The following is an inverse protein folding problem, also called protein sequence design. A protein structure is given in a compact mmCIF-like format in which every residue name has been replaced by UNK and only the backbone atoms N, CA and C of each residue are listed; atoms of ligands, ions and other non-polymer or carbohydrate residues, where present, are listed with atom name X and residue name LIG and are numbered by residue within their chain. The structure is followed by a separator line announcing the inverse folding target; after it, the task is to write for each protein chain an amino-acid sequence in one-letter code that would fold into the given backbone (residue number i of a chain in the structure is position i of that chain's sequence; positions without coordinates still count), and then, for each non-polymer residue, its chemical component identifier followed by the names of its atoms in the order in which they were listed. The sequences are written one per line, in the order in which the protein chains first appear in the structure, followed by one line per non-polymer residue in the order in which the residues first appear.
data_IF_783398628081
#
_entry.id   IF_783398628081
#
_cell.length_a   1.000
_cell.length_b   1.000
_cell.length_c   1.000
_cell.angle_alpha   90.00
_cell.angle_beta   90.00
_cell.angle_gamma   90.00
#
_symmetry.space_group_name_H-M   'P 1'
#
loop_
_entity.id
_entity.type
_entity.pdbx_description
1 polymer ?
#
# COMPACT_ATOMS: atom_id res chain seq x y z
N UNK A 1 29.81 36.45 -33.28
CA UNK A 1 31.18 36.13 -33.26
C UNK A 1 31.35 34.66 -33.65
N UNK A 2 32.43 34.26 -34.40
CA UNK A 2 32.75 33.01 -34.23
C UNK A 2 34.21 33.02 -34.56
N UNK A 3 34.77 32.19 -33.66
CA UNK A 3 36.29 31.69 -33.52
C UNK A 3 36.51 30.64 -33.58
N UNK A 4 37.21 29.71 -34.72
CA UNK A 4 37.90 28.62 -35.20
C UNK A 4 39.22 29.07 -34.46
N UNK A 5 40.08 28.22 -33.90
CA UNK A 5 41.10 28.11 -34.27
C UNK A 5 41.61 26.31 -34.31
N UNK A 6 42.06 25.40 -35.85
CA UNK A 6 43.35 25.40 -36.16
C UNK A 6 44.09 24.41 -35.91
N UNK A 7 43.93 23.24 -36.19
CA UNK A 7 44.77 22.03 -36.49
C UNK A 7 46.81 23.02 -36.64
N UNK A 8 47.43 21.98 -36.41
CA UNK A 8 48.65 22.11 -36.86
C UNK A 8 48.98 20.44 -36.72
N UNK A 9 49.61 19.69 -38.57
CA UNK A 9 50.05 18.73 -38.36
C UNK A 9 51.77 18.89 -38.38
N UNK A 10 52.21 17.71 -37.77
CA UNK A 10 53.71 17.23 -38.42
C UNK A 10 54.18 16.32 -37.49
N UNK A 11 54.52 14.75 -37.73
CA UNK A 11 55.51 14.34 -37.29
C UNK A 11 55.32 12.84 -37.94
N UNK A 12 55.83 12.73 -39.63
CA UNK A 12 56.47 11.47 -40.49
C UNK A 12 57.04 11.23 -39.83
N UNK A 13 57.87 9.73 -39.71
CA UNK A 13 58.48 8.94 -40.26
C UNK A 13 58.22 7.33 -40.28
N UNK A 14 58.17 6.83 -41.01
CA UNK A 14 58.49 5.12 -41.58
C UNK A 14 59.15 4.88 -41.42
N UNK A 15 59.54 3.36 -40.99
CA UNK A 15 60.72 2.39 -41.57
C UNK A 15 60.03 1.13 -41.39
N UNK A 16 60.67 0.60 -42.52
CA UNK A 16 60.20 -1.18 -43.07
C UNK A 16 61.00 -1.84 -42.81
N UNK A 17 60.65 -3.53 -42.72
CA UNK A 17 60.82 -4.40 -43.59
C UNK A 17 62.63 -4.99 -42.90
N UNK A 18 62.31 -5.89 -42.34
CA UNK A 18 62.99 -7.08 -42.79
C UNK A 18 62.82 -8.89 -41.69
N UNK A 19 62.52 -9.14 -43.12
CA UNK A 19 61.68 -10.81 -42.49
C UNK A 19 62.87 -11.54 -42.29
N UNK A 20 62.86 -12.68 -41.55
CA UNK A 20 63.78 -13.74 -41.67
C UNK A 20 62.62 -14.92 -40.90
N UNK A 21 62.34 -16.09 -41.47
CA UNK A 21 61.86 -17.51 -41.35
C UNK A 21 62.59 -17.88 -39.51
N UNK A 22 61.80 -18.99 -39.03
CA UNK A 22 62.15 -20.28 -38.33
C UNK A 22 61.42 -20.79 -38.34
N UNK A 23 61.24 -22.23 -39.29
CA UNK A 23 60.18 -22.99 -39.21
C UNK A 23 60.84 -24.03 -37.90
N UNK A 24 60.03 -24.77 -37.38
CA UNK A 24 59.49 -26.20 -36.78
C UNK A 24 58.77 -26.37 -35.32
N UNK A 25 57.82 -26.85 -35.61
CA UNK A 25 57.04 -27.63 -34.22
C UNK A 25 55.64 -27.84 -34.37
N UNK A 26 54.89 -28.39 -35.21
CA UNK A 26 53.50 -29.00 -35.37
C UNK A 26 53.42 -30.50 -34.74
N UNK A 27 52.89 -30.25 -33.37
CA UNK A 27 51.89 -31.29 -33.17
C UNK A 27 51.91 -31.14 -31.53
N UNK A 28 50.50 -31.06 -31.52
CA UNK A 28 49.77 -31.25 -29.54
C UNK A 28 49.62 -30.06 -29.20
N UNK A 29 48.18 -29.79 -29.61
CA UNK A 29 46.69 -28.98 -28.63
C UNK A 29 45.57 -28.70 -29.52
N UNK A 30 44.94 -29.99 -29.98
CA UNK A 30 43.73 -30.31 -30.31
C UNK A 30 42.89 -30.81 -29.06
N UNK A 31 42.67 -30.49 -28.17
CA UNK A 31 41.30 -30.94 -27.53
C UNK A 31 41.92 -30.05 -25.63
N UNK A 32 40.83 -29.12 -25.78
CA UNK A 32 40.05 -28.43 -24.62
C UNK A 32 39.54 -27.18 -24.49
N UNK A 33 38.99 -26.94 -25.64
CA UNK A 33 37.40 -26.03 -25.61
C UNK A 33 36.63 -27.35 -25.05
N UNK A 34 36.26 -27.43 -23.77
CA UNK A 34 35.08 -27.30 -22.95
C UNK A 34 34.91 -26.85 -23.22
N UNK A 35 33.59 -26.70 -23.96
CA UNK A 35 32.30 -25.63 -23.90
C UNK A 35 31.79 -25.37 -22.40
N UNK A 36 32.43 -23.70 -21.79
CA UNK A 36 31.72 -22.88 -21.02
C UNK A 36 30.45 -22.94 -21.70
N UNK A 37 29.60 -23.75 -21.13
CA UNK A 37 28.19 -23.29 -21.96
C UNK A 37 28.39 -22.56 -20.41
N UNK A 38 27.46 -21.07 -20.62
CA UNK A 38 27.07 -20.57 -19.85
C UNK A 38 25.87 -21.74 -18.77
N UNK A 39 26.80 -22.23 -17.05
CA UNK A 39 25.67 -22.27 -16.41
C UNK A 39 24.27 -21.71 -16.60
N UNK A 40 22.87 -22.07 -17.12
CA UNK A 40 21.83 -21.23 -17.23
C UNK A 40 21.79 -21.56 -14.91
N UNK A 41 22.21 -20.27 -14.09
CA UNK A 41 21.87 -20.00 -13.56
C UNK A 41 20.20 -20.11 -13.47
N UNK A 42 20.03 -21.19 -13.10
CA UNK A 42 18.49 -20.95 -12.47
C UNK A 42 17.81 -20.33 -12.00
N UNK A 43 17.23 -19.16 -12.44
CA UNK A 43 16.46 -17.98 -12.06
C UNK A 43 15.94 -18.42 -10.13
N UNK A 44 16.75 -17.87 -9.67
CA UNK A 44 16.23 -18.06 -7.75
C UNK A 44 14.24 -18.47 -8.13
N UNK A 45 13.95 -19.13 -7.53
CA UNK A 45 12.28 -18.99 -7.47
C UNK A 45 11.75 -18.35 -6.61
N UNK A 46 10.77 -17.96 -6.43
CA UNK A 46 9.52 -16.70 -5.63
C UNK A 46 9.60 -17.61 -4.72
N UNK A 47 9.60 -17.07 -3.66
CA UNK A 47 8.93 -17.70 -2.01
C UNK A 47 7.83 -17.57 -1.90
N UNK A 48 7.11 -18.36 -1.46
CA UNK A 48 5.55 -18.23 -1.24
C UNK A 48 5.50 -17.70 0.31
N UNK A 49 4.81 -16.60 1.24
CA UNK A 49 4.82 -16.43 2.09
C UNK A 49 3.10 -16.29 2.37
N UNK A 50 2.92 -16.40 3.60
CA UNK A 50 1.60 -16.12 4.47
C UNK A 50 1.82 -15.13 5.87
N UNK A 51 1.06 -13.87 5.42
CA UNK A 51 1.30 -12.71 6.47
C UNK A 51 -0.38 -12.76 7.74
N UNK A 52 -0.68 -13.66 8.71
CA UNK A 52 -1.57 -13.57 9.73
C UNK A 52 -1.38 -12.35 10.33
N UNK A 53 -3.03 -12.04 10.91
CA UNK A 53 -3.24 -11.10 11.59
C UNK A 53 -5.08 -11.09 11.80
N UNK A 54 -5.52 -10.52 12.94
CA UNK A 54 -6.81 -10.71 13.40
C UNK A 54 -6.91 -9.01 13.67
N UNK A 55 -7.30 -8.37 12.40
CA UNK A 55 -7.78 -6.55 12.78
C UNK A 55 -8.80 -6.00 13.81
N UNK A 56 -8.88 -5.47 14.24
CA UNK A 56 -10.34 -4.97 15.08
C UNK A 56 -10.73 -4.06 13.35
N UNK A 57 -12.06 -3.70 13.85
CA UNK A 57 -13.12 -3.14 13.19
C UNK A 57 -12.76 -1.91 12.31
N UNK A 58 -12.59 -1.13 11.51
CA UNK A 58 -12.57 0.19 10.81
C UNK A 58 -10.68 0.46 10.83
N UNK A 59 -9.96 -0.10 10.76
CA UNK A 59 -8.38 -0.06 10.90
C UNK A 59 -8.25 0.05 9.38
N UNK A 60 -7.36 0.83 9.19
CA UNK A 60 -5.95 1.27 8.05
C UNK A 60 -4.70 0.47 7.91
N UNK A 61 -4.49 -0.70 7.35
CA UNK A 61 -3.49 -1.53 7.11
C UNK A 61 -2.26 -1.18 6.17
N UNK A 62 -1.25 -1.28 6.65
CA UNK A 62 0.02 -1.36 5.37
C UNK A 62 0.97 -2.46 5.85
N UNK A 63 1.02 -3.49 5.20
CA UNK A 63 2.08 -4.49 5.07
C UNK A 63 3.11 -4.18 4.29
N UNK A 64 4.34 -4.08 5.07
CA UNK A 64 5.92 -4.41 4.21
C UNK A 64 6.92 -5.30 4.28
N UNK A 65 7.89 -4.96 3.54
CA UNK A 65 9.17 -6.07 3.96
C UNK A 65 10.25 -5.10 4.31
N UNK A 66 11.49 -4.92 5.31
CA UNK A 66 12.57 -4.71 5.14
C UNK A 66 13.60 -5.70 5.12
N UNK A 67 14.86 -4.84 4.06
CA UNK A 67 15.65 -5.90 4.55
C UNK A 67 16.79 -6.10 5.55
N UNK A 68 17.62 -7.14 5.45
CA UNK A 68 18.60 -6.90 6.68
C UNK A 68 19.38 -5.90 7.20
N UNK A 69 19.27 -4.70 6.33
CA UNK A 69 20.39 -3.47 6.74
C UNK A 69 19.01 -2.10 7.25
N UNK A 70 17.63 -2.83 7.16
CA UNK A 70 16.64 -1.99 7.66
C UNK A 70 16.06 -1.12 6.44
N UNK A 71 16.58 -0.96 5.33
CA UNK A 71 15.99 -0.38 4.01
C UNK A 71 14.85 -1.37 3.59
N UNK A 72 13.73 -0.17 2.95
CA UNK A 72 12.41 -1.01 2.74
C UNK A 72 12.60 -1.64 1.46
N UNK A 73 11.98 -2.98 1.31
CA UNK A 73 12.54 -4.14 0.41
C UNK A 73 11.14 -4.17 -0.60
N UNK A 74 9.99 -3.96 -0.05
CA UNK A 74 8.70 -4.56 -0.76
C UNK A 74 7.16 -3.86 -0.15
N UNK A 75 6.29 -3.08 -0.95
CA UNK A 75 5.18 -3.36 -0.61
C UNK A 75 4.41 -4.56 -0.81
N UNK A 76 3.54 -5.37 0.34
CA UNK A 76 2.84 -6.36 0.68
C UNK A 76 1.37 -6.24 0.11
N UNK A 77 1.10 -5.06 1.23
CA UNK A 77 -0.49 -5.16 1.43
C UNK A 77 -0.41 -3.81 1.82
N UNK A 78 -1.70 -2.41 1.00
CA UNK A 78 -2.00 -1.45 1.37
C UNK A 78 -3.31 -1.47 1.46
N UNK A 79 -4.24 -0.55 2.67
CA UNK A 79 -5.98 -0.92 2.28
C UNK A 79 -6.32 -0.04 1.25
N UNK A 80 -7.44 -0.14 1.09
CA UNK A 80 -7.97 0.85 -0.15
C UNK A 80 -8.12 2.49 0.12
N UNK A 81 -8.54 2.37 1.42
CA UNK A 81 -8.67 3.92 1.32
C UNK A 81 -7.28 4.92 1.42
N UNK A 82 -6.10 3.76 1.94
CA UNK A 82 -4.68 4.43 2.02
C UNK A 82 -3.88 4.88 0.24
N UNK A 83 -4.28 3.50 -0.33
CA UNK A 83 -3.63 3.03 -1.73
C UNK A 83 -4.30 3.18 -2.61
N UNK A 84 -5.76 2.93 -3.03
CA UNK A 84 -6.54 3.29 -4.15
C UNK A 84 -7.37 4.69 -4.13
N UNK A 85 -7.97 5.24 -2.67
CA UNK A 85 -8.44 6.40 -2.97
C UNK A 85 -7.84 7.46 -2.51
N UNK A 86 -6.73 7.16 -2.26
CA UNK A 86 -5.52 8.43 -1.99
C UNK A 86 -6.04 9.42 -0.48
N UNK A 87 -6.31 8.59 0.64
CA UNK A 87 -6.42 9.22 2.01
C UNK A 87 -5.95 10.07 2.20
N UNK A 88 -4.77 9.37 1.97
CA UNK A 88 -3.64 10.85 2.96
C UNK A 88 -3.04 11.91 1.97
N UNK A 89 -3.39 11.69 0.58
CA UNK A 89 -3.46 13.03 -0.49
C UNK A 89 -4.67 13.35 -1.25
N UNK A 90 -5.58 14.35 -0.39
CA UNK A 90 -6.14 14.81 -1.12
C UNK A 90 -6.65 15.98 -1.02
N UNK A 91 -7.59 16.95 -2.45
CA UNK A 91 -7.48 18.38 -1.62
C UNK A 91 -8.12 18.95 -0.32
N UNK A 92 -8.00 19.97 -0.17
CA UNK A 92 -8.36 20.48 0.92
C UNK A 92 -7.73 20.22 2.32
N UNK A 93 -8.57 21.17 3.31
CA UNK A 93 -7.37 21.22 4.47
C UNK A 93 -7.51 19.92 5.46
N UNK A 94 -6.09 19.57 6.10
CA UNK A 94 -6.11 18.56 6.79
C UNK A 94 -7.06 18.11 8.18
N UNK A 95 -7.15 19.12 8.91
CA UNK A 95 -8.17 19.40 9.79
C UNK A 95 -9.51 19.50 9.74
N UNK A 96 -9.71 19.12 8.44
CA UNK A 96 -11.42 19.11 8.02
C UNK A 96 -12.35 17.48 8.72
N UNK A 97 -13.13 17.98 9.29
CA UNK A 97 -14.20 16.77 9.61
C UNK A 97 -14.15 15.83 9.03
N UNK A 98 -14.15 14.59 9.47
CA UNK A 98 -14.60 13.34 8.18
C UNK A 98 -15.72 13.12 7.88
N UNK A 99 -16.18 11.92 7.28
CA UNK A 99 -17.53 10.90 7.54
C UNK A 99 -17.36 9.80 6.59
N UNK A 100 -18.47 9.38 6.36
CA UNK A 100 -18.49 7.89 5.58
C UNK A 100 -17.90 8.27 4.43
N UNK A 101 -16.89 7.82 3.30
CA UNK A 101 -16.25 8.19 2.50
C UNK A 101 -16.51 9.91 2.07
N UNK A 102 -15.79 10.76 2.84
CA UNK A 102 -16.03 12.13 2.56
C UNK A 102 -14.86 12.37 1.88
N UNK A 103 -14.85 13.12 0.99
CA UNK A 103 -13.93 13.40 -0.48
C UNK A 103 -12.68 14.66 0.35
N UNK A 104 -12.86 15.24 0.90
CA UNK A 104 -11.53 16.07 1.35
C UNK A 104 -11.06 16.51 2.47
N UNK A 105 -9.45 16.76 2.57
CA UNK A 105 -8.74 16.31 3.64
C UNK A 105 -8.09 15.68 3.95
N UNK A 106 -6.93 15.67 3.52
CA UNK A 106 -5.95 14.49 3.76
C UNK A 106 -5.32 13.97 4.58
N UNK A 107 -5.48 12.80 5.07
CA UNK A 107 -5.20 12.46 6.26
C UNK A 107 -3.45 12.07 6.34
N UNK A 108 -3.08 13.31 6.80
CA UNK A 108 -0.72 12.70 6.94
C UNK A 108 -1.11 11.31 7.96
N UNK A 109 -2.02 11.47 9.17
CA UNK A 109 -1.67 10.59 10.09
C UNK A 109 -1.98 8.98 10.12
N UNK A 110 -2.96 9.00 8.34
CA UNK A 110 -3.30 7.45 7.97
C UNK A 110 -2.53 5.93 8.85
N UNK A 111 -1.07 5.99 7.80
CA UNK A 111 0.16 5.27 7.90
C UNK A 111 1.26 5.96 7.86
N UNK A 112 1.80 6.60 8.94
CA UNK A 112 2.76 8.02 8.69
C UNK A 112 4.19 6.76 8.24
N UNK A 113 4.63 5.79 9.16
CA UNK A 113 5.48 5.37 9.39
C UNK A 113 5.64 4.74 8.00
N UNK A 114 4.66 3.64 7.58
CA UNK A 114 5.14 3.12 5.96
C UNK A 114 5.04 4.20 5.18
N UNK A 115 4.35 4.95 4.88
CA UNK A 115 4.17 6.20 3.82
C UNK A 115 6.00 6.94 3.52
N UNK A 116 6.47 6.68 5.14
CA UNK A 116 7.82 7.51 5.11
C UNK A 116 8.80 6.83 4.82
N UNK A 117 8.38 5.39 5.06
CA UNK A 117 9.42 4.52 4.68
C UNK A 117 10.05 3.72 3.45
N UNK A 118 9.07 4.42 2.95
CA UNK A 118 8.97 3.90 1.18
C UNK A 118 10.00 4.24 0.02
N UNK A 119 10.54 5.93 1.10
CA UNK A 119 11.27 7.14 0.47
C UNK A 119 10.39 7.63 -0.57
N UNK A 120 9.33 7.63 -0.97
CA UNK A 120 8.41 7.74 -2.30
C UNK A 120 7.47 9.12 -1.42
N UNK A 121 7.40 10.32 -2.48
CA UNK A 121 7.00 11.34 -2.50
C UNK A 121 6.14 11.81 -4.38
N UNK A 122 4.95 12.27 -3.86
CA UNK A 122 4.34 12.77 -4.87
C UNK A 122 3.49 13.74 -4.67
N UNK A 123 3.58 14.92 -5.65
CA UNK A 123 2.87 15.93 -5.65
C UNK A 123 1.57 15.97 -4.71
N UNK A 124 1.55 16.99 -3.73
CA UNK A 124 0.83 17.57 -2.99
C UNK A 124 -0.76 17.61 -3.77
N UNK A 125 -1.82 17.59 -3.42
CA UNK A 125 -3.35 17.67 -4.05
C UNK A 125 -3.90 18.55 -2.99
N UNK A 126 -4.05 19.88 -4.04
CA UNK A 126 -5.08 21.11 -3.40
C UNK A 126 -6.24 21.39 -4.17
N UNK A 127 -7.08 22.14 -3.83
CA UNK A 127 -8.29 21.96 -4.22
C UNK A 127 -8.24 22.93 -5.92
N UNK A 128 -9.09 22.68 -6.84
CA UNK A 128 -8.76 23.27 -7.99
C UNK A 128 -10.36 24.08 -8.25
N UNK A 129 -10.74 24.84 -7.06
CA UNK A 129 -11.62 26.03 -7.45
C UNK A 129 -10.84 27.31 -7.97
N UNK A 130 -12.26 27.79 -8.42
CA UNK A 130 -11.74 29.58 -8.75
C UNK A 130 -12.65 30.47 -8.22
N UNK A 131 -13.46 29.81 -6.89
CA UNK A 131 -13.63 30.81 -5.82
C UNK A 131 -13.10 30.39 -4.62
N UNK A 132 -12.45 32.06 -4.24
CA UNK A 132 -11.96 31.92 -3.29
C UNK A 132 -12.22 31.11 -1.54
N UNK A 133 -13.71 31.52 -1.24
CA UNK A 133 -14.67 30.64 -0.66
C UNK A 133 -14.32 29.68 -0.34
N UNK A 134 -14.27 28.60 -1.45
CA UNK A 134 -15.15 27.49 -1.75
C UNK A 134 -13.22 26.58 -1.22
N UNK A 135 -12.19 27.51 -1.61
CA UNK A 135 -11.04 26.75 -1.43
C UNK A 135 -10.75 25.86 0.12
N UNK A 136 -11.47 26.51 1.05
CA UNK A 136 -11.90 26.35 2.96
C UNK A 136 -12.86 25.85 3.17
N UNK A 137 -13.77 24.79 2.10
CA UNK A 137 -15.21 24.43 2.28
C UNK A 137 -14.97 22.95 2.05
N UNK A 138 -16.19 22.45 2.83
CA UNK A 138 -16.85 20.92 2.71
C UNK A 138 -18.14 20.90 1.31
N UNK A 139 -17.98 22.06 0.77
CA UNK A 139 -19.05 21.54 -0.42
C UNK A 139 -18.48 23.19 -1.25
N UNK A 140 -19.69 23.09 -2.41
CA UNK A 140 -20.16 23.79 -3.20
C UNK A 140 -19.04 23.80 -4.91
N UNK A 141 -18.49 22.72 -4.88
CA UNK A 141 -17.74 22.54 -5.98
C UNK A 141 -18.29 21.89 -7.02
N UNK A 142 -19.48 22.16 -7.74
CA UNK A 142 -20.60 21.38 -8.58
C UNK A 142 -20.02 22.30 -9.79
N UNK A 143 -19.64 23.20 -9.51
CA UNK A 143 -19.42 24.24 -10.68
C UNK A 143 -18.00 24.00 -11.01
N UNK A 144 -17.19 23.27 -10.60
CA UNK A 144 -15.58 23.10 -10.76
C UNK A 144 -14.81 21.90 -10.47
N UNK A 145 -16.23 20.97 -10.90
CA UNK A 145 -15.51 19.60 -10.98
C UNK A 145 -17.10 18.67 -11.36
N UNK A 146 -16.59 17.16 -11.62
CA UNK A 146 -17.34 16.14 -12.42
C UNK A 146 -17.90 15.41 -10.87
N UNK A 147 -19.47 15.02 -11.90
CA UNK A 147 -19.54 13.77 -10.39
C UNK A 147 -18.67 13.09 -9.99
N UNK A 148 -18.63 11.99 -8.86
CA UNK A 148 -18.09 11.56 -8.10
C UNK A 148 -18.56 10.41 -8.11
N UNK A 149 -17.75 8.95 -8.17
CA UNK A 149 -17.97 7.55 -7.77
C UNK A 149 -18.00 6.66 -6.58
N UNK A 150 -17.30 7.52 -6.21
CA UNK A 150 -16.71 6.60 -4.58
C UNK A 150 -17.25 7.35 -3.26
N UNK A 151 -16.89 8.55 -3.45
CA UNK A 151 -17.12 9.48 -2.16
C UNK A 151 -18.39 10.34 -2.28
N UNK A 152 -18.49 10.33 -1.28
CA UNK A 152 -20.02 10.75 -0.34
C UNK A 152 -19.88 12.18 0.07
N UNK A 153 -21.05 12.73 0.20
CA UNK A 153 -21.17 14.04 0.78
C UNK A 153 -20.77 14.13 1.87
N UNK A 154 -20.58 15.03 2.28
CA UNK A 154 -20.31 15.16 3.99
C UNK A 154 -21.73 15.18 4.87
N UNK A 155 -21.92 14.14 5.97
CA UNK A 155 -23.35 13.71 6.53
C UNK A 155 -22.98 14.44 7.94
N UNK A 156 -23.79 14.69 8.59
CA UNK A 156 -24.06 15.03 10.14
C UNK A 156 -24.12 14.03 10.72
N UNK A 157 -23.52 14.29 12.02
CA UNK A 157 -23.03 13.07 12.99
C UNK A 157 -24.33 12.22 13.20
N UNK A 158 -25.82 12.38 13.44
CA UNK A 158 -27.00 11.81 13.44
C UNK A 158 -27.55 11.08 12.09
N UNK A 159 -27.36 11.39 10.32
CA UNK A 159 -26.75 10.80 9.35
C UNK A 159 -25.57 9.76 9.07
N UNK A 160 -24.67 10.04 9.80
CA UNK A 160 -23.52 8.88 9.62
C UNK A 160 -23.84 7.75 10.90
N UNK A 161 -24.71 8.06 11.66
CA UNK A 161 -25.06 6.65 12.09
C UNK A 161 -25.84 5.71 11.72
N UNK A 162 -27.15 6.65 11.32
CA UNK A 162 -27.91 5.68 10.81
C UNK A 162 -27.56 5.30 8.97
N UNK A 163 -27.21 6.09 8.29
CA UNK A 163 -26.71 5.65 7.05
C UNK A 163 -25.80 4.66 6.76
N UNK A 164 -24.81 4.25 7.53
CA UNK A 164 -23.44 3.65 7.67
C UNK A 164 -24.12 2.05 8.08
N UNK A 165 -25.21 2.30 8.87
CA UNK A 165 -26.29 0.98 9.43
C UNK A 165 -26.78 0.24 8.32
N UNK A 166 -27.63 1.48 7.46
CA UNK A 166 -28.45 1.33 6.25
C UNK A 166 -28.25 1.13 4.64
N UNK A 167 -27.28 1.53 4.55
CA UNK A 167 -26.63 1.57 2.98
C UNK A 167 -25.09 1.50 2.72
N UNK A 168 -24.30 0.53 2.96
CA UNK A 168 -23.24 1.19 2.08
C UNK A 168 -22.68 2.13 1.22
N UNK A 169 -23.77 2.36 0.48
CA UNK A 169 -23.84 2.30 -1.17
C UNK A 169 -24.07 3.77 -1.63
N UNK A 170 -23.84 5.32 -0.38
CA UNK A 170 -23.63 6.44 -0.30
C UNK A 170 -25.12 7.30 -0.61
N UNK A 171 -25.60 7.89 0.67
CA UNK A 171 -26.27 7.95 0.14
C UNK A 171 -26.77 9.47 -0.56
N UNK A 172 -25.56 9.92 -1.21
CA UNK A 172 -25.64 11.00 -2.14
C UNK A 172 -26.20 10.87 -3.27
N UNK A 173 -26.82 12.02 -4.22
CA UNK A 173 -27.37 12.61 -5.24
C UNK A 173 -26.66 11.14 -6.33
N UNK A 174 -26.97 10.83 -7.03
CA UNK A 174 -26.44 10.34 -8.50
C UNK A 174 -25.65 11.17 -9.20
N UNK A 175 -25.47 12.98 -8.69
CA UNK A 175 -24.95 13.64 -9.13
C UNK A 175 -23.90 14.25 -8.53
N UNK A 176 -23.57 14.06 -6.79
CA UNK A 176 -22.72 14.49 -6.09
C UNK A 176 -21.27 14.66 -6.75
N UNK A 177 -20.37 15.92 -6.76
CA UNK A 177 -19.46 16.59 -7.55
C UNK A 177 -18.87 17.05 -6.74
N UNK A 178 -17.30 16.03 -6.61
CA UNK A 178 -16.72 16.78 -5.12
C UNK A 178 -15.21 17.61 -6.59
N UNK A 179 -14.20 18.28 -5.80
CA UNK A 179 -13.32 19.13 -6.09
C UNK A 179 -12.25 17.58 -6.01
N UNK A 180 -11.74 16.89 -7.19
CA UNK A 180 -10.88 16.01 -7.34
C UNK A 180 -9.34 17.10 -7.41
N UNK A 181 -9.55 17.84 -7.16
CA UNK A 181 -8.22 19.04 -7.11
C UNK A 181 -7.05 18.58 -7.80
N UNK A 182 -5.83 19.73 -7.78
CA UNK A 182 -4.82 19.17 -8.81
C UNK A 182 -3.55 19.63 -7.92
N UNK A 183 -2.40 19.50 -8.61
CA UNK A 183 -1.09 19.69 -8.57
C UNK A 183 -0.91 20.72 -7.76
N UNK A 184 -0.37 20.93 -6.64
CA UNK A 184 0.25 22.15 -5.95
C UNK A 184 1.08 22.66 -6.49
N UNK A 185 0.71 24.30 -7.28
CA UNK A 185 1.39 24.91 -8.02
C UNK A 185 2.85 25.49 -6.94
N UNK A 186 2.96 25.65 -6.06
CA UNK A 186 4.19 25.89 -5.18
C UNK A 186 4.86 24.54 -5.17
N UNK A 187 4.55 23.54 -5.68
CA UNK A 187 5.83 22.36 -5.58
C UNK A 187 5.23 21.58 -3.95
N UNK A 188 4.34 21.39 -3.25
CA UNK A 188 4.05 20.92 -2.66
C UNK A 188 4.53 19.34 -2.19
N UNK A 189 4.90 18.77 -1.59
CA UNK A 189 4.61 17.14 -1.88
C UNK A 189 3.83 16.63 -0.63
N UNK A 190 3.38 15.14 -0.93
CA UNK A 190 3.23 14.03 -0.11
C UNK A 190 3.71 13.11 -0.03
N UNK A 191 3.56 12.21 0.93
CA UNK A 191 4.55 10.89 1.47
C UNK A 191 2.90 10.16 0.79
N UNK A 192 2.23 10.20 0.31
CA UNK A 192 1.07 9.77 0.29
C UNK A 192 0.52 9.93 -1.60
N UNK A 193 0.19 8.17 -1.65
CA UNK A 193 0.59 9.13 -3.71
C UNK A 193 -1.19 9.61 -3.66
N UNK A 194 -1.72 10.18 -4.95
CA UNK A 194 -3.03 10.61 -4.88
C UNK A 194 -3.84 9.13 -5.15
N UNK A 195 -5.57 9.47 -5.59
CA UNK A 195 -5.71 8.15 -5.77
C UNK A 195 -5.92 7.62 -7.27
N UNK A 196 -6.19 6.41 -7.34
CA UNK A 196 -6.38 5.80 -9.03
C UNK A 196 -7.27 5.19 -9.32
N UNK A 197 -8.21 5.51 -8.57
CA UNK A 197 -9.93 4.79 -9.03
C UNK A 197 -10.63 6.06 -10.14
N UNK A 198 -10.03 7.28 -10.74
CA UNK A 198 -11.12 8.04 -11.29
C UNK A 198 -11.06 7.57 -12.73
N UNK A 199 -11.91 7.84 -13.64
CA UNK A 199 -12.63 7.17 -14.66
C UNK A 199 -12.81 8.69 -15.98
N UNK A 200 -13.49 9.46 -15.03
CA UNK A 200 -14.44 10.39 -15.57
C UNK A 200 -13.74 11.58 -16.13
N UNK A 201 -13.69 12.57 -16.51
CA UNK A 201 -12.99 13.52 -16.49
C UNK A 201 -13.53 14.55 -17.65
N UNK A 202 -13.81 15.74 -17.20
CA UNK A 202 -14.65 16.94 -17.86
C UNK A 202 -13.75 18.01 -18.19
N UNK A 203 -13.04 18.05 -19.24
CA UNK A 203 -12.16 19.33 -19.88
C UNK A 203 -12.29 20.87 -19.29
N UNK A 204 -13.50 21.10 -19.20
CA UNK A 204 -13.83 22.79 -18.56
C UNK A 204 -14.43 22.78 -17.27
N UNK A 205 -14.58 21.32 -16.21
CA UNK A 205 -14.56 21.37 -15.00
C UNK A 205 -13.37 20.44 -14.22
N UNK A 206 -12.68 19.32 -14.63
CA UNK A 206 -11.73 19.03 -13.66
C UNK A 206 -10.26 19.71 -14.52
N UNK A 207 -9.38 19.51 -12.92
CA UNK A 207 -8.12 19.57 -13.81
C UNK A 207 -7.33 18.98 -14.78
N UNK A 208 -6.79 19.33 -15.46
CA UNK A 208 -6.08 17.97 -16.33
C UNK A 208 -4.85 17.53 -15.32
N UNK A 209 -4.61 17.87 -14.12
CA UNK A 209 -3.56 17.43 -13.41
C UNK A 209 -4.34 15.65 -12.59
N UNK A 210 -5.59 15.67 -12.59
CA UNK A 210 -6.86 14.53 -12.07
C UNK A 210 -6.12 13.35 -12.66
N UNK A 211 -6.36 13.68 -14.30
CA UNK A 211 -5.72 11.89 -15.32
C UNK A 211 -4.46 11.77 -14.98
N UNK A 212 -3.60 12.38 -14.33
CA UNK A 212 -2.41 11.80 -14.68
C UNK A 212 -2.13 10.79 -12.99
N UNK A 213 -3.03 11.30 -12.13
CA UNK A 213 -2.64 10.57 -10.54
C UNK A 213 -2.57 9.04 -10.33
N UNK A 214 -3.82 8.18 -11.55
CA UNK A 214 -3.40 6.67 -11.68
C UNK A 214 -2.31 6.53 -12.21
N UNK A 215 -1.53 7.12 -13.17
CA UNK A 215 -0.21 6.95 -13.75
C UNK A 215 1.01 7.34 -12.55
N UNK A 216 0.83 7.77 -11.71
CA UNK A 216 1.90 7.97 -10.31
C UNK A 216 1.54 7.34 -8.88
N UNK A 217 0.35 6.55 -9.17
CA UNK A 217 0.06 5.56 -7.59
C UNK A 217 0.00 4.14 -8.67
N UNK A 218 1.46 3.97 -7.70
CA UNK A 218 1.86 2.60 -8.18
C UNK A 218 1.62 1.23 -7.12
N UNK A 219 0.64 1.81 -6.10
CA UNK A 219 -0.16 0.70 -5.14
C UNK A 219 -1.09 -0.18 -5.62
N UNK A 220 -1.83 -0.42 -6.74
CA UNK A 220 -2.61 -0.78 -7.22
C UNK A 220 -2.35 -2.49 -7.05
N UNK A 221 -1.07 -2.82 -7.35
CA UNK A 221 -0.73 -4.28 -7.09
C UNK A 221 -1.05 -4.37 -6.32
N UNK A 222 -1.06 -4.05 -4.82
CA UNK A 222 -1.05 -4.01 -3.56
C UNK A 222 -1.96 -3.69 -2.86
N UNK A 223 -2.65 -3.28 -3.21
CA UNK A 223 -4.31 -2.82 -2.95
C UNK A 223 -4.77 -3.65 -2.72
N UNK A 224 -5.41 -4.07 -1.46
CA UNK A 224 -6.65 -4.37 -0.93
C UNK A 224 -8.15 -3.97 -0.74
N UNK A 225 -9.24 -4.73 -0.32
CA UNK A 225 -9.95 -4.46 0.46
C UNK A 225 -9.51 -4.18 2.58
N UNK A 226 -10.21 -2.80 2.71
CA UNK A 226 -9.95 -2.69 4.24
C UNK A 226 -10.92 -3.88 4.70
N UNK A 227 -10.40 -4.81 5.43
CA UNK A 227 -11.00 -5.64 6.30
C UNK A 227 -12.17 -5.83 7.23
N UNK A 228 -12.88 -6.67 7.25
CA UNK A 228 -13.86 -6.48 7.67
C UNK A 228 -13.79 -6.08 9.71
N UNK A 229 -12.65 -6.80 10.22
CA UNK A 229 -12.48 -6.73 11.49
C UNK A 229 -12.90 -8.15 12.01
N UNK A 230 -12.67 -8.16 13.09
CA UNK A 230 -13.02 -9.18 14.39
C UNK A 230 -13.10 -11.03 13.84
N UNK A 231 -12.41 -11.13 12.50
CA UNK A 231 -11.76 -12.33 11.44
C UNK A 231 -10.35 -12.59 11.62
N UNK A 232 -10.09 -13.66 11.64
CA UNK A 232 -8.73 -14.64 11.52
C UNK A 232 -8.46 -13.82 9.72
N UNK A 233 -7.57 -13.06 9.28
CA UNK A 233 -6.96 -12.43 7.82
C UNK A 233 -5.99 -13.37 7.63
N UNK A 234 -5.17 -13.32 5.96
CA UNK A 234 -3.92 -13.63 5.84
C UNK A 234 -4.00 -12.88 4.56
N UNK A 235 -2.36 -12.67 3.97
CA UNK A 235 -2.28 -12.55 2.91
C UNK A 235 -1.02 -13.11 2.39
N UNK A 236 -1.86 -13.59 1.35
CA UNK A 236 -0.61 -14.75 0.57
C UNK A 236 0.50 -13.73 -0.57
N UNK A 237 1.67 -13.28 0.20
CA UNK A 237 2.34 -13.11 -1.11
C UNK A 237 3.64 -13.91 -1.68
N UNK A 238 4.03 -13.86 -2.88
CA UNK A 238 5.31 -14.02 -3.65
C UNK A 238 6.61 -13.66 -3.28
N UNK A 239 6.95 -13.36 -2.61
CA UNK A 239 8.47 -12.46 -2.17
C UNK A 239 9.81 -12.57 -3.52
N UNK A 240 9.69 -12.05 -4.41
CA UNK A 240 10.44 -12.05 -5.66
C UNK A 240 12.05 -12.64 -5.55
N UNK A 241 12.70 -13.79 -5.42
CA UNK A 241 13.88 -14.07 -5.43
C UNK A 241 15.05 -13.06 -5.09
N UNK A 242 15.02 -11.79 -5.61
CA UNK A 242 16.21 -10.81 -5.60
C UNK A 242 16.04 -10.21 -4.13
N UNK A 243 14.48 -9.97 -3.76
CA UNK A 243 14.33 -9.31 -2.37
C UNK A 243 14.49 -10.59 -1.33
N UNK A 244 14.23 -12.33 -1.62
CA UNK A 244 14.40 -13.41 -0.76
C UNK A 244 16.18 -12.85 -0.74
N UNK A 245 16.62 -13.13 -1.50
CA UNK A 245 18.45 -13.17 -1.13
C UNK A 245 19.01 -11.89 -0.90
N UNK A 246 18.07 -10.86 -0.55
CA UNK A 246 18.62 -9.32 0.93
C UNK A 246 18.26 -10.14 2.05
N UNK A 247 17.91 -11.08 2.53
CA UNK A 247 17.29 -10.88 4.26
C UNK A 247 18.52 -11.66 4.49
N UNK A 248 17.94 -12.04 6.14
CA UNK A 248 16.50 -12.00 6.66
C UNK A 248 15.95 -10.98 6.74
N UNK A 249 14.69 -11.41 6.21
CA UNK A 249 13.99 -9.71 6.22
C UNK A 249 12.85 -9.42 7.73
N UNK A 250 12.69 -8.83 7.45
CA UNK A 250 11.86 -8.27 8.63
C UNK A 250 10.14 -8.02 8.05
N UNK A 251 9.42 -7.89 8.43
CA UNK A 251 8.01 -8.16 8.09
C UNK A 251 6.94 -7.26 8.69
N UNK A 252 6.45 -5.81 8.55
CA UNK A 252 6.14 -4.98 9.37
C UNK A 252 4.92 -4.66 8.76
N UNK A 253 4.14 -4.64 10.22
CA UNK A 253 2.41 -4.22 9.73
C UNK A 253 2.22 -3.09 10.61
N UNK A 254 1.86 -1.89 9.91
CA UNK A 254 1.45 -0.48 10.61
C UNK A 254 0.12 -0.19 10.27
N UNK A 255 -0.88 -0.03 11.82
CA UNK A 255 -2.24 -0.35 11.69
C UNK A 255 -2.57 0.76 12.53
N UNK A 256 -3.67 1.73 11.96
CA UNK A 256 -4.00 3.22 12.23
C UNK A 256 -6.13 2.21 12.65
N UNK A 257 -6.88 3.57 13.38
CA UNK A 257 -8.17 3.68 13.83
C UNK A 257 -8.06 5.13 13.79
N UNK A 258 -8.93 5.64 12.87
CA UNK A 258 -9.97 6.72 13.11
C UNK A 258 -10.64 7.24 14.11
N UNK A 259 -10.65 7.96 15.18
CA UNK A 259 -11.31 8.58 16.49
C UNK A 259 -10.79 7.45 17.59
N UNK A 260 -9.46 6.90 17.33
CA UNK A 260 -9.13 5.74 18.51
C UNK A 260 -8.91 6.82 19.41
N UNK A 261 -9.53 7.59 20.26
CA UNK A 261 -9.29 8.81 21.67
C UNK A 261 -8.71 7.75 23.09
N UNK A 262 -8.14 8.32 23.71
CA UNK A 262 -7.80 7.83 24.94
C UNK A 262 -7.49 9.44 26.00
N UNK A 263 -6.83 9.26 26.77
CA UNK A 263 -6.74 10.23 28.35
C UNK A 263 -5.50 10.91 27.49
N UNK A 264 -4.97 10.48 26.89
CA UNK A 264 -3.80 11.38 26.41
C UNK A 264 -3.60 11.89 24.59
N UNK A 265 -4.67 11.25 23.93
CA UNK A 265 -5.11 11.47 22.66
C UNK A 265 -6.75 11.90 22.52
N UNK A 266 -7.10 12.86 23.20
CA UNK A 266 -8.53 13.55 23.38
C UNK A 266 -8.46 14.52 22.32
N UNK A 267 -9.38 14.65 21.79
CA UNK A 267 -9.34 16.17 20.33
C UNK A 267 -11.07 16.30 20.51
N UNK A 268 -10.94 17.37 20.32
CA UNK A 268 -12.44 18.22 20.80
C UNK A 268 -12.64 19.07 19.23
N UNK A 269 -13.74 18.75 18.43
CA UNK A 269 -14.13 18.93 17.48
C UNK A 269 -14.39 20.88 17.00
N UNK A 270 -14.90 21.12 18.10
CA UNK A 270 -14.06 22.86 17.93
C UNK A 270 -13.00 23.51 18.37
N UNK A 271 -11.79 22.96 18.51
CA UNK A 271 -10.72 23.59 19.17
C UNK A 271 -9.87 22.46 17.78
N UNK A 272 -9.75 21.06 17.54
CA UNK A 272 -8.91 20.30 16.99
C UNK A 272 -9.19 19.99 15.67
N UNK A 273 -10.61 20.62 14.82
CA UNK A 273 -10.58 20.34 13.93
C UNK A 273 -10.96 21.60 13.09
N UNK A 274 -10.95 21.77 11.95
CA UNK A 274 -11.64 22.94 11.25
C UNK A 274 -12.96 22.78 10.89
N UNK A 275 -13.75 23.42 11.83
CA UNK A 275 -15.11 23.18 11.36
C UNK A 275 -16.15 24.38 10.48
N UNK A 276 -16.56 24.19 9.18
CA UNK A 276 -16.57 25.14 8.41
C UNK A 276 -17.94 25.99 8.28
N UNK A 277 -17.66 27.02 8.47
CA UNK A 277 -18.72 27.84 8.76
C UNK A 277 -20.12 28.09 8.19
N UNK A 278 -19.83 27.50 6.98
CA UNK A 278 -20.72 27.27 6.19
C UNK A 278 -22.06 26.06 6.36
N UNK A 279 -21.00 24.65 6.61
CA UNK A 279 -21.46 23.85 7.03
C UNK A 279 -21.21 22.87 8.15
N UNK A 280 -21.48 23.81 9.10
CA UNK A 280 -20.77 23.84 11.03
C UNK A 280 -21.48 22.26 11.33
N UNK A 281 -22.91 21.68 11.09
CA UNK A 281 -22.93 20.79 11.33
C UNK A 281 -22.82 19.52 10.31
N UNK A 282 -22.07 19.23 9.85
CA UNK A 282 -21.39 18.43 8.58
C UNK A 282 -19.92 17.60 9.12
N UNK A 283 -20.11 16.73 8.77
CA UNK A 283 -18.68 16.23 9.54
C UNK A 283 -18.55 15.19 10.74
N UNK A 284 -17.56 14.68 10.82
CA UNK A 284 -17.41 14.03 12.59
C UNK A 284 -15.89 13.80 12.60
N UNK A 285 -15.74 13.82 13.63
CA UNK A 285 -14.11 14.18 14.21
C UNK A 285 -13.17 12.33 13.92
N UNK A 286 -12.10 13.37 13.48
CA UNK A 286 -11.25 11.62 13.26
C UNK A 286 -9.85 11.12 13.93
N UNK A 287 -9.72 12.69 14.55
CA UNK A 287 -8.33 12.54 15.08
C UNK A 287 -8.47 11.74 16.48
N UNK A 288 -7.17 10.61 16.64
CA UNK A 288 -7.04 9.89 17.99
C UNK A 288 -5.98 9.11 18.00
N UNK A 289 -5.07 7.95 18.77
CA UNK A 289 -3.82 7.82 19.17
C UNK A 289 -3.46 7.22 17.70
N UNK A 290 -2.29 7.47 17.03
CA UNK A 290 -1.13 7.34 16.10
C UNK A 290 -1.47 6.08 15.68
N UNK A 291 -0.77 5.71 14.42
CA UNK A 291 -0.68 4.14 14.44
C UNK A 291 0.22 3.67 15.00
N UNK A 292 0.31 2.31 15.09
CA UNK A 292 0.37 1.43 15.90
C UNK A 292 1.26 0.24 14.50
N UNK A 293 2.83 -0.05 15.39
CA UNK A 293 4.01 -1.17 14.20
C UNK A 293 3.99 -2.18 14.99
N UNK A 294 4.02 -3.32 14.40
CA UNK A 294 4.49 -4.89 14.94
C UNK A 294 4.97 -4.97 13.53
N UNK A 295 6.03 -6.23 14.21
CA UNK A 295 7.18 -6.37 13.34
C UNK A 295 7.70 -7.93 14.03
N UNK A 296 7.91 -8.48 12.89
CA UNK A 296 8.52 -9.72 13.08
C UNK A 296 10.03 -10.00 12.18
N UNK A 297 10.60 -10.51 12.47
CA UNK A 297 12.06 -11.19 11.44
C UNK A 297 12.10 -12.43 11.51
N UNK A 298 12.25 -12.43 10.21
CA UNK A 298 12.33 -14.32 9.29
C UNK A 298 13.19 -14.77 8.13
N UNK A 299 13.68 -15.41 7.91
CA UNK A 299 14.40 -15.76 6.51
C UNK A 299 13.04 -16.44 5.78
N UNK A 300 13.01 -15.86 4.64
CA UNK A 300 12.00 -16.43 3.43
C UNK A 300 12.24 -17.85 3.05
N UNK A 301 13.41 -18.01 3.33
CA UNK A 301 14.43 -19.21 2.29
C UNK A 301 14.31 -20.50 3.61
N UNK A 302 13.90 -20.81 4.68
CA UNK A 302 13.62 -21.14 5.41
C UNK A 302 12.33 -21.41 6.03
N UNK A 303 11.69 -22.65 6.16
CA UNK A 303 10.40 -23.31 6.43
C UNK A 303 10.09 -23.01 7.36
N UNK A 304 9.10 -22.23 7.99
CA UNK A 304 9.12 -21.53 9.71
C UNK A 304 7.92 -20.87 9.38
N UNK A 305 7.50 -20.62 11.20
CA UNK A 305 6.61 -19.41 11.77
C UNK A 305 7.25 -18.79 12.42
N UNK A 306 7.03 -17.29 12.53
CA UNK A 306 7.29 -16.26 13.57
C UNK A 306 6.62 -15.84 14.09
N UNK A 307 5.47 -15.71 14.97
CA UNK A 307 4.99 -14.23 15.27
C UNK A 307 5.22 -13.76 16.72
N UNK A 308 4.68 -12.20 16.82
CA UNK A 308 4.89 -11.32 17.86
C UNK A 308 3.32 -10.87 18.78
N UNK A 309 3.14 -11.00 20.06
CA UNK A 309 2.29 -10.43 20.91
C UNK A 309 2.17 -9.24 21.03
N UNK A 310 3.19 -9.00 20.91
CA UNK A 310 3.56 -6.84 21.13
C UNK A 310 3.92 -6.08 20.01
N UNK A 311 3.56 -4.88 20.22
CA UNK A 311 3.60 -3.99 18.79
C UNK A 311 5.07 -3.37 19.47
N UNK A 312 5.79 -3.02 18.35
CA UNK A 312 7.05 -2.29 18.56
C UNK A 312 7.44 -0.94 18.97
N UNK A 313 6.44 -0.32 18.34
CA UNK A 313 6.23 1.37 18.61
C UNK A 313 5.22 1.89 17.71
N UNK A 314 5.02 3.42 17.94
CA UNK A 314 3.87 4.10 16.90
C UNK A 314 4.14 5.20 16.34
N UNK A 315 3.15 5.55 15.57
CA UNK A 315 3.94 6.59 14.51
C UNK A 315 3.95 8.20 14.94
N UNK A 316 4.10 9.03 14.16
CA UNK A 316 3.20 10.57 14.89
C UNK A 316 2.12 10.37 14.48
N UNK A 317 1.39 11.29 15.63
CA UNK A 317 -0.40 11.47 15.63
C UNK A 317 -0.81 12.55 14.41
N UNK A 318 0.27 13.03 14.16
CA UNK A 318 -0.01 14.14 12.58
C UNK A 318 0.70 13.57 11.58
N UNK A 319 1.34 12.44 11.42
CA UNK A 319 2.35 12.00 10.86
C UNK A 319 3.29 12.74 9.86
N UNK A 320 3.69 13.69 10.55
CA UNK A 320 4.53 14.48 10.00
C UNK A 320 6.18 13.90 9.43
N UNK A 321 6.65 12.90 10.30
CA UNK A 321 8.01 12.24 9.97
C UNK A 321 8.42 10.85 9.75
N UNK A 322 7.42 10.13 10.05
CA UNK A 322 6.89 8.63 10.31
C UNK A 322 8.56 7.85 11.27
N UNK A 323 8.64 9.13 12.14
CA UNK A 323 9.14 8.47 13.18
C UNK A 323 8.97 7.10 13.93
N UNK A 324 9.04 6.10 14.19
CA UNK A 324 9.09 5.22 15.34
C UNK A 324 9.38 5.23 16.47
N UNK A 325 8.40 5.78 17.38
CA UNK A 325 8.07 6.29 18.82
C UNK A 325 8.08 4.67 19.79
N UNK A 326 8.94 4.99 20.72
CA UNK A 326 9.28 3.88 21.50
C UNK A 326 8.00 3.70 22.16
N UNK A 327 7.75 2.54 22.18
CA UNK A 327 6.00 2.06 23.63
C UNK A 327 6.20 2.89 24.71
N UNK A 328 5.34 4.01 24.82
CA UNK A 328 4.94 4.25 26.03
C UNK A 328 3.92 3.85 26.94
N UNK A 329 3.38 5.08 27.92
CA UNK A 329 1.60 4.73 28.41
C UNK A 329 0.60 5.83 27.94
N UNK A 330 1.54 6.45 26.91
CA UNK A 330 0.36 6.92 25.90
C UNK A 330 -0.75 6.42 25.48
N UNK A 331 -0.05 5.31 24.62
CA UNK A 331 -1.15 4.05 23.95
C UNK A 331 -1.94 3.43 24.86
N UNK A 332 -2.78 3.14 24.44
CA UNK A 332 -3.78 1.77 25.22
C UNK A 332 -3.69 0.96 24.47
N UNK A 333 -3.91 -0.51 25.57
CA UNK A 333 -3.72 -1.83 24.79
C UNK A 333 -4.74 -2.80 25.02
N UNK A 334 -5.63 -2.25 25.37
CA UNK A 334 -6.82 -2.91 25.29
C UNK A 334 -8.41 -2.31 24.86
N UNK A 335 -9.33 -3.43 24.50
CA UNK A 335 -10.54 -3.09 23.90
C UNK A 335 -10.64 -2.67 22.39
N UNK A 336 -9.31 -3.03 21.41
CA UNK A 336 -9.59 -2.64 20.34
C UNK A 336 -8.85 -1.47 19.89
N UNK A 337 -7.92 -0.78 20.98
CA UNK A 337 -7.53 0.55 20.96
C UNK A 337 -6.19 0.40 21.11
N UNK A 338 -5.48 1.45 20.36
CA UNK A 338 -4.04 1.46 20.33
C UNK A 338 -3.45 -0.15 19.81
N UNK A 339 -2.27 -0.40 20.84
CA UNK A 339 -1.78 -1.15 20.51
C UNK A 339 -2.58 -2.67 20.75
N UNK A 340 -3.74 -2.72 21.14
CA UNK A 340 -4.78 -4.01 20.62
C UNK A 340 -5.42 -3.98 19.31
N UNK A 341 -5.36 -2.80 18.62
CA UNK A 341 -5.90 -3.13 17.19
C UNK A 341 -5.77 -4.20 16.12
N UNK A 342 -4.37 -5.01 16.73
CA UNK A 342 -4.78 -6.56 15.94
C UNK A 342 -4.93 -7.45 17.20
N UNK A 343 -5.94 -8.63 17.18
CA UNK A 343 -6.57 -9.17 18.06
C UNK A 343 -5.43 -10.44 18.14
N UNK A 344 -5.15 -11.07 19.60
CA UNK A 344 -4.58 -12.20 19.57
C UNK A 344 -5.49 -13.35 19.28
N UNK A 345 -4.73 -14.20 18.33
CA UNK A 345 -4.97 -15.55 18.12
C UNK A 345 -4.02 -16.47 18.29
N UNK A 346 -4.63 -17.75 18.48
CA UNK A 346 -4.08 -18.83 18.34
C UNK A 346 -3.96 -20.16 17.18
N UNK A 347 -2.42 -20.24 16.60
CA UNK A 347 -2.90 -20.95 15.41
C UNK A 347 -1.57 -21.97 15.76
N UNK A 348 -1.84 -23.22 15.52
CA UNK A 348 -0.51 -24.30 15.34
C UNK A 348 0.34 -24.06 16.43
N UNK A 349 -0.30 -23.79 17.94
CA UNK A 349 0.19 -23.83 18.76
C UNK A 349 1.14 -22.62 19.19
N UNK A 350 1.20 -21.83 18.57
CA UNK A 350 1.77 -20.13 18.73
C UNK A 350 0.27 -19.19 18.43
N UNK A 351 0.58 -18.46 19.88
CA UNK A 351 -0.32 -17.50 20.12
C UNK A 351 0.58 -16.30 19.99
N UNK A 352 -0.29 -15.40 19.17
CA UNK A 352 0.10 -13.85 18.63
C UNK A 352 -0.43 -12.86 17.44
N UNK A 353 -0.37 -11.66 17.65
CA UNK A 353 -0.92 -10.96 17.08
C UNK A 353 -0.77 -10.49 15.51
N UNK A 354 0.40 -10.49 15.16
CA UNK A 354 1.10 -10.26 14.01
C UNK A 354 1.76 -11.69 13.66
N UNK A 355 2.16 -12.50 12.69
CA UNK A 355 2.80 -13.45 12.67
C UNK A 355 2.94 -14.03 10.77
N UNK A 356 3.71 -14.18 10.45
CA UNK A 356 4.28 -14.78 9.20
C UNK A 356 4.83 -15.94 9.29
N UNK A 357 4.23 -16.89 7.89
CA UNK A 357 4.79 -18.31 7.70
C UNK A 357 5.33 -17.98 6.25
N UNK A 358 7.02 -19.08 6.77
CA UNK A 358 7.20 -18.95 4.83
C UNK A 358 7.33 -20.37 4.83
N UNK A 359 6.90 -20.65 3.21
CA UNK A 359 7.46 -21.92 3.03
C UNK A 359 8.44 -22.13 2.66
N UNK A 360 9.17 -21.65 2.67
CA UNK A 360 10.92 -21.82 2.24
C UNK A 360 11.43 -22.24 1.05
N UNK A 361 12.33 -22.65 0.02
CA UNK A 361 13.30 -22.32 -1.58
C UNK A 361 12.01 -23.90 -1.90
N UNK A 362 11.97 -25.18 -1.04
CA UNK A 362 10.73 -25.90 -1.25
C UNK A 362 9.73 -25.71 -1.19
N UNK A 363 9.17 -24.48 -1.27
CA UNK A 363 7.51 -24.34 -0.53
C UNK A 363 6.83 -24.36 -2.12
N UNK A 364 6.80 -24.02 -3.40
CA UNK A 364 6.44 -24.24 -4.97
C UNK A 364 6.44 -26.30 -5.74
N UNK A 365 7.35 -26.85 -5.33
CA UNK A 365 7.35 -28.31 -5.97
C UNK A 365 7.02 -28.94 -5.00
N UNK A 366 5.24 -28.63 -4.91
CA UNK A 366 3.87 -29.70 -4.48
C UNK A 366 4.25 -30.79 -4.78
N UNK A 367 4.80 -31.85 -4.97
CA UNK A 367 4.90 -32.90 -5.48
C UNK A 367 4.57 -34.33 -4.17
N UNK A 368 4.84 -33.56 -2.93
CA UNK A 368 5.08 -34.66 -1.92
C UNK A 368 3.41 -34.86 -0.97
N UNK A 369 2.93 -35.81 -1.68
CA UNK A 369 1.45 -36.80 -1.38
C UNK A 369 2.16 -36.85 0.39
N UNK A 370 2.53 -36.07 1.15
CA UNK A 370 2.67 -36.85 2.56
C UNK A 370 2.16 -36.20 3.66
N UNK A 371 1.00 -35.90 3.96
CA UNK A 371 -0.07 -35.91 4.88
C UNK A 371 -0.61 -34.93 6.17
N UNK A 372 0.87 -33.64 6.15
CA UNK A 372 0.54 -32.50 6.90
C UNK A 372 0.68 -30.99 6.01
N UNK A 373 0.49 -31.20 5.08
CA UNK A 373 0.72 -29.79 4.02
C UNK A 373 -0.51 -29.40 4.63
N UNK A 374 -0.67 -27.88 5.08
CA UNK A 374 -1.62 -27.31 5.09
C UNK A 374 -2.80 -27.05 3.90
N UNK A 375 -3.49 -27.99 3.98
CA UNK A 375 -4.84 -27.60 3.48
C UNK A 375 -5.59 -26.77 3.75
N UNK A 376 -5.54 -25.59 3.52
CA UNK A 376 -5.97 -24.98 2.41
C UNK A 376 -7.25 -24.76 1.42
N UNK A 377 -8.46 -25.59 1.77
CA UNK A 377 -9.73 -26.55 0.95
C UNK A 377 -9.90 -25.00 -0.25
N UNK A 378 -8.92 -24.80 -1.12
CA UNK A 378 -9.70 -24.24 -2.67
C UNK A 378 -10.44 -25.34 -3.26
N UNK A 379 -11.67 -25.85 -2.80
CA UNK A 379 -12.35 -26.26 -3.61
C UNK A 379 -12.65 -25.74 -4.93
N UNK A 380 -11.63 -25.95 -6.00
CA UNK A 380 -11.43 -26.16 -7.23
C UNK A 380 -12.45 -27.63 -7.63
N UNK A 381 -13.65 -26.62 -7.48
CA UNK A 381 -14.99 -28.24 -7.89
C UNK A 381 -14.13 -28.77 -9.74
N UNK A 382 -13.78 -29.73 -9.61
CA UNK A 382 -13.29 -30.54 -10.94
C UNK A 382 -14.38 -30.78 -11.45
N UNK A 383 -14.40 -29.33 -12.81
CA UNK A 383 -15.15 -29.75 -13.50
C UNK A 383 -14.47 -30.74 -14.91
N UNK A 384 -14.31 -32.02 -14.42
CA UNK A 384 -13.70 -33.30 -15.60
C UNK A 384 -14.93 -33.01 -16.52
N UNK A 385 -14.78 -32.82 -17.87
CA UNK A 385 -15.78 -33.22 -18.80
C UNK A 385 -16.90 -34.49 -18.85
N UNK A 386 -17.75 -34.36 -18.49
CA UNK A 386 -18.85 -35.30 -19.34
C UNK A 386 -20.41 -34.75 -20.07
N UNK A 387 -20.42 -35.12 -21.02
CA UNK A 387 -21.40 -34.74 -22.21
C UNK A 387 -22.68 -34.44 -21.74
N UNK A 388 -23.17 -34.62 -20.58
CA UNK A 388 -24.83 -34.47 -20.42
C UNK A 388 -25.09 -34.22 -19.14
N UNK A 389 -25.06 -33.03 -18.95
CA UNK A 389 -26.08 -32.62 -17.88
C UNK A 389 -26.55 -30.97 -18.63
N UNK A 390 -27.61 -30.81 -18.66
CA UNK A 390 -28.42 -29.66 -19.00
C UNK A 390 -28.72 -29.02 -17.41
N UNK A 391 -28.77 -27.84 -17.82
CA UNK A 391 -29.49 -27.34 -15.93
C UNK A 391 -30.51 -27.47 -15.84
N UNK A 392 -31.52 -27.42 -15.30
CA UNK A 392 -32.98 -27.23 -14.43
C UNK A 392 -32.72 -26.25 -13.13
N UNK A 393 -33.52 -25.14 -13.94
CA UNK A 393 -33.59 -23.96 -12.83
C UNK A 393 -34.71 -24.49 -11.77
N UNK A 394 -34.35 -24.23 -10.75
CA UNK A 394 -35.54 -24.47 -9.43
C UNK A 394 -34.94 -23.35 -8.43
N UNK A 395 -36.04 -22.53 -8.54
CA UNK A 395 -36.33 -21.43 -7.49
C UNK A 395 -36.00 -21.97 -6.28
N UNK A 396 -36.00 -20.67 -5.10
CA UNK A 396 -36.14 -20.15 -3.79
C UNK A 396 -35.68 -21.74 -2.52
N UNK A 397 -35.26 -21.04 -1.55
CA UNK A 397 -35.46 -21.17 -0.45
C UNK A 397 -35.03 -20.23 0.82
N UNK A 398 -35.35 -19.40 1.45
CA UNK A 398 -34.52 -18.64 2.66
C UNK A 398 -34.94 -19.38 3.78
N UNK A 399 -33.45 -18.79 4.37
CA UNK A 399 -33.13 -19.81 6.09
C UNK A 399 -33.06 -18.33 6.69
N UNK A 400 -33.76 -18.31 7.80
CA UNK A 400 -33.37 -17.52 9.50
C UNK A 400 -32.17 -17.85 10.06
#
# INVERSE_FOLDING_TARGET
MVARARRDPAAFRAQAVTTAARRRALAGLLAATWALAPARAGAAEPVLVEFHYTPVPDVQLAIWLEDRDGEHALDVLVTQATGKYGIGNRPGRWDFLSSWRAPYGPRPSVLPIWAHRTGKTYPRIIFFDSEPLDLESLGWHENSSTAENYFCIPLTPAEHETVVVDTMTCPSPKNFSTDKGRFDPEGGKSVYPPRNDLMVFDAMLDSPDAKQYAAINELDSVTAATPVGDREEFTAFLIPAEVAARGPLTARVEVSRERDQNAAYTFDREDDHYVDPRLSTYGVEYLGQPSVLYEVRFDPNERGFTGTTRYSGYGDWDGATGTIHPRDATISEADGSGGDRLRTMTKNGDTFRWGVFSYGEDGLDGGDSDGEGWQGSCHCASCRRSPTCRPRWSTSTACA
#
